data_IF_727124984888
#
_entry.id   IF_727124984888
#
_cell.length_a   1.000
_cell.length_b   1.000
_cell.length_c   1.000
_cell.angle_alpha   90.00
_cell.angle_beta   90.00
_cell.angle_gamma   90.00
#
_symmetry.space_group_name_H-M   'P 1'
#
loop_
_entity.id
_entity.type
_entity.pdbx_description
1 polymer ?
#
# COMPACT_ATOMS: atom_id res chain seq x y z
N UNK A 1 -8.22 -72.63 47.62
CA UNK A 1 -7.78 -73.88 47.20
C UNK A 1 -6.92 -73.98 46.29
N UNK A 2 -5.39 -74.83 46.44
CA UNK A 2 -4.97 -75.32 45.58
C UNK A 2 -4.21 -74.55 44.49
N UNK A 3 -3.63 -73.84 43.95
CA UNK A 3 -1.93 -74.66 44.07
C UNK A 3 -1.82 -75.83 43.06
N UNK A 4 -0.93 -75.17 41.75
CA UNK A 4 0.09 -75.76 41.41
C UNK A 4 1.40 -75.63 40.75
N UNK A 5 2.59 -76.03 41.21
CA UNK A 5 4.00 -75.21 41.29
C UNK A 5 4.09 -76.07 40.03
N UNK A 6 5.42 -75.19 39.12
CA UNK A 6 6.25 -75.50 38.35
C UNK A 6 6.67 -76.80 37.38
N UNK A 7 7.73 -77.23 36.64
CA UNK A 7 9.10 -76.19 36.54
C UNK A 7 9.79 -76.24 35.35
N UNK A 8 10.75 -75.00 35.18
CA UNK A 8 12.31 -74.71 35.15
C UNK A 8 12.33 -75.65 34.27
N UNK A 9 13.20 -75.62 32.91
CA UNK A 9 13.97 -76.19 31.74
C UNK A 9 15.05 -74.78 31.22
N UNK A 10 16.17 -75.10 31.81
CA UNK A 10 17.42 -74.29 31.39
C UNK A 10 17.91 -75.14 29.84
N UNK A 11 18.13 -74.29 28.93
CA UNK A 11 19.01 -74.94 27.95
C UNK A 11 20.29 -73.60 27.80
N UNK A 12 21.24 -73.46 27.83
CA UNK A 12 22.44 -72.31 27.33
C UNK A 12 22.97 -72.90 25.55
N UNK A 13 23.29 -71.81 25.15
CA UNK A 13 23.97 -72.09 23.72
C UNK A 13 23.39 -71.17 22.57
N UNK A 14 24.29 -70.37 21.91
CA UNK A 14 25.19 -70.28 21.49
C UNK A 14 25.59 -68.66 21.06
N UNK A 15 26.55 -68.38 20.93
CA UNK A 15 27.30 -67.05 20.56
C UNK A 15 27.30 -67.09 19.47
N UNK A 16 27.06 -66.51 18.72
CA UNK A 16 27.06 -66.55 17.16
C UNK A 16 26.66 -64.97 16.89
N UNK A 17 28.71 -64.41 16.76
CA UNK A 17 28.84 -63.10 16.30
C UNK A 17 28.26 -62.77 14.81
N UNK A 18 27.40 -61.93 14.65
CA UNK A 18 26.98 -61.49 13.45
C UNK A 18 27.46 -59.80 13.27
N UNK A 19 28.77 -59.70 12.59
CA UNK A 19 28.76 -58.67 12.11
C UNK A 19 27.91 -57.84 11.46
N UNK A 20 27.44 -56.96 11.62
CA UNK A 20 26.45 -56.00 10.39
C UNK A 20 27.50 -55.13 10.15
N UNK A 21 27.94 -55.11 8.87
CA UNK A 21 28.36 -53.69 8.65
C UNK A 21 27.25 -52.70 7.85
N UNK A 22 27.30 -51.47 9.09
CA UNK A 22 27.16 -51.04 8.66
C UNK A 22 26.98 -49.87 7.64
N UNK A 23 26.75 -49.88 6.18
CA UNK A 23 26.92 -49.25 5.21
C UNK A 23 25.91 -48.23 5.60
N UNK A 24 26.88 -46.48 6.09
CA UNK A 24 26.13 -45.57 5.58
C UNK A 24 25.94 -45.22 4.57
N UNK A 25 24.48 -45.53 4.11
CA UNK A 25 24.20 -44.25 2.83
C UNK A 25 23.99 -43.11 3.16
N UNK A 26 24.87 -41.99 2.76
CA UNK A 26 25.01 -40.98 2.93
C UNK A 26 23.97 -40.31 2.29
N UNK A 27 22.86 -40.02 2.65
CA UNK A 27 21.65 -39.35 1.51
C UNK A 27 21.90 -37.74 1.41
N UNK A 28 23.03 -37.66 0.35
CA UNK A 28 23.30 -36.52 -0.15
C UNK A 28 21.34 -35.81 -0.22
N UNK A 29 21.16 -35.11 0.72
CA UNK A 29 20.25 -34.24 0.44
C UNK A 29 20.47 -32.94 -0.45
N UNK A 30 19.63 -32.91 -1.85
CA UNK A 30 19.37 -31.59 -2.05
C UNK A 30 19.79 -30.50 -1.52
N UNK A 31 21.43 -29.94 -1.41
CA UNK A 31 21.03 -28.50 -0.98
C UNK A 31 19.95 -27.27 -1.34
N UNK A 32 19.09 -27.20 -0.71
CA UNK A 32 18.32 -26.60 -0.98
C UNK A 32 18.32 -25.40 -2.23
N UNK A 33 17.51 -26.48 -2.82
CA UNK A 33 16.94 -25.03 -4.13
C UNK A 33 16.92 -23.99 -3.29
N UNK A 34 17.97 -22.93 -4.24
CA UNK A 34 17.39 -21.09 -3.86
C UNK A 34 15.95 -21.32 -4.28
N UNK A 35 15.09 -20.61 -4.11
CA UNK A 35 13.84 -20.06 -4.90
C UNK A 35 14.62 -19.28 -5.97
N UNK A 36 13.82 -19.99 -7.11
CA UNK A 36 14.17 -18.79 -8.28
C UNK A 36 13.68 -17.49 -7.70
N UNK A 37 14.65 -16.54 -7.62
CA UNK A 37 13.86 -15.12 -7.49
C UNK A 37 13.45 -14.81 -8.60
N UNK A 38 12.03 -15.12 -7.80
CA UNK A 38 10.47 -14.56 -8.73
C UNK A 38 11.19 -12.96 -9.37
N UNK A 39 10.92 -13.09 -10.50
CA UNK A 39 10.81 -11.56 -10.86
C UNK A 39 9.64 -10.46 -10.34
N UNK A 40 10.33 -9.73 -9.76
CA UNK A 40 9.52 -8.54 -9.08
C UNK A 40 7.92 -8.42 -10.09
N UNK A 41 7.92 -8.55 -11.25
CA UNK A 41 7.05 -8.38 -11.88
C UNK A 41 6.12 -9.32 -12.10
N UNK A 42 6.51 -10.60 -11.38
CA UNK A 42 5.59 -11.88 -11.61
C UNK A 42 4.95 -11.93 -10.54
N UNK A 43 5.67 -11.65 -9.31
CA UNK A 43 4.94 -11.33 -7.74
C UNK A 43 4.25 -10.53 -7.41
N UNK A 44 2.87 -11.31 -6.91
CA UNK A 44 1.92 -10.71 -6.12
C UNK A 44 2.21 -10.91 -4.65
N UNK A 45 3.27 -11.27 -4.48
CA UNK A 45 3.62 -10.71 -3.00
C UNK A 45 4.15 -9.00 -2.90
N UNK A 46 3.77 -8.17 -2.44
CA UNK A 46 4.66 -7.18 -1.76
C UNK A 46 5.90 -7.30 -1.68
N UNK A 47 6.61 -6.19 -2.15
CA UNK A 47 7.96 -6.25 -1.27
C UNK A 47 7.76 -6.26 -0.03
N UNK A 48 7.24 -4.60 0.47
CA UNK A 48 6.92 -4.84 2.17
C UNK A 48 7.02 -5.84 2.68
N UNK A 49 6.11 -6.60 2.63
CA UNK A 49 5.89 -8.44 3.23
C UNK A 49 7.12 -9.37 3.03
N UNK A 50 8.03 -8.83 2.47
CA UNK A 50 8.99 -10.26 1.94
C UNK A 50 9.25 -10.75 0.51
N UNK A 51 8.12 -10.10 -0.52
CA UNK A 51 8.13 -10.06 -1.57
C UNK A 51 9.83 -9.79 -2.14
N UNK A 52 10.00 -10.36 -3.78
CA UNK A 52 11.32 -9.58 -4.01
C UNK A 52 11.61 -8.72 -4.55
N UNK A 53 12.26 -7.76 -4.24
CA UNK A 53 12.95 -6.72 -4.52
C UNK A 53 13.47 -6.65 -5.88
N UNK A 54 13.51 -5.24 -6.24
CA UNK A 54 14.51 -4.73 -8.11
C UNK A 54 15.93 -4.89 -7.11
N UNK A 55 16.81 -5.24 -8.41
CA UNK A 55 18.11 -5.31 -8.44
C UNK A 55 18.09 -3.40 -8.33
N UNK A 56 19.28 -3.08 -7.64
CA UNK A 56 19.97 -1.60 -7.58
C UNK A 56 20.12 -0.97 -9.18
N UNK A 57 20.87 -2.03 -9.52
CA UNK A 57 20.79 -1.12 -11.43
C UNK A 57 19.55 -1.64 -12.06
N UNK A 58 18.21 -2.13 -12.03
CA UNK A 58 17.18 -1.91 -12.48
C UNK A 58 16.51 -0.43 -12.99
N UNK A 59 16.22 -0.67 -14.23
CA UNK A 59 15.63 0.59 -14.73
C UNK A 59 14.04 0.25 -14.72
N UNK A 60 13.50 -0.55 -13.73
CA UNK A 60 12.15 -0.24 -13.70
C UNK A 60 11.72 -0.09 -12.30
N UNK A 61 10.38 0.68 -12.41
CA UNK A 61 9.63 0.54 -11.29
C UNK A 61 8.83 -0.39 -10.37
N UNK A 62 8.21 -0.78 -9.90
CA UNK A 62 6.82 -1.40 -9.52
C UNK A 62 6.35 -1.02 -8.60
N UNK A 63 4.71 -0.45 -8.72
CA UNK A 63 3.56 -0.03 -8.21
C UNK A 63 2.97 -1.35 -7.74
N UNK A 64 2.51 -1.20 -6.96
CA UNK A 64 1.54 -2.07 -6.40
C UNK A 64 0.37 -1.40 -5.60
N UNK A 65 -1.07 -1.27 -5.92
CA UNK A 65 -2.22 -1.05 -4.59
C UNK A 65 -2.53 -1.74 -3.61
N UNK A 66 -2.68 -1.32 -2.99
CA UNK A 66 -2.98 -1.93 -1.31
C UNK A 66 -4.03 -2.22 -0.38
N UNK A 67 -4.67 -1.14 -1.74
CA UNK A 67 -6.38 -0.99 -1.58
C UNK A 67 -6.19 0.21 -0.57
N UNK A 68 -7.96 1.22 -0.82
CA UNK A 68 -7.30 2.42 -0.70
C UNK A 68 -6.73 3.36 -1.66
N UNK A 69 -6.22 4.22 -0.79
CA UNK A 69 -4.90 5.43 -1.52
C UNK A 69 -3.92 4.69 -1.60
N UNK A 70 -3.34 3.29 -0.32
CA UNK A 70 -1.85 2.25 0.10
C UNK A 70 -1.63 2.29 -1.49
N UNK A 71 -0.14 3.23 -1.81
CA UNK A 71 0.85 2.17 -2.38
C UNK A 71 1.59 1.55 -2.31
N UNK A 72 2.37 0.63 -3.24
CA UNK A 72 4.05 0.37 -2.95
C UNK A 72 4.51 0.77 -4.04
N UNK A 73 5.52 1.66 -3.88
CA UNK A 73 6.46 1.61 -4.95
C UNK A 73 8.26 0.83 -5.13
N UNK A 74 8.44 0.04 -5.60
CA UNK A 74 10.07 -0.57 -5.45
C UNK A 74 10.81 -0.29 -6.44
N UNK A 75 11.66 0.69 -6.07
CA UNK A 75 12.40 1.15 -6.78
C UNK A 75 13.86 0.88 -6.96
N UNK A 76 14.60 0.03 -7.34
CA UNK A 76 15.99 0.24 -7.27
C UNK A 76 16.15 -0.78 -5.38
N UNK A 77 15.47 -1.33 -5.27
CA UNK A 77 15.53 -1.90 -3.37
C UNK A 77 14.96 -0.93 -2.72
N UNK A 78 14.92 -0.09 -2.90
CA UNK A 78 14.05 0.59 -1.89
C UNK A 78 12.64 0.72 -1.95
N UNK A 79 11.90 0.48 -1.17
CA UNK A 79 10.35 0.73 -1.00
C UNK A 79 9.67 1.61 -0.44
N UNK A 80 8.86 2.18 -1.27
CA UNK A 80 8.30 3.68 -0.46
C UNK A 80 7.06 3.33 -0.33
N UNK A 81 6.31 3.53 0.89
CA UNK A 81 4.83 3.80 1.19
C UNK A 81 3.97 4.51 1.30
N UNK A 82 3.15 4.47 0.57
CA UNK A 82 1.89 5.48 0.73
C UNK A 82 0.40 5.20 1.33
N UNK A 83 0.67 6.24 2.75
CA UNK A 83 -0.49 5.18 3.23
C UNK A 83 -0.43 4.21 3.70
N UNK A 84 -1.16 4.01 5.23
CA UNK A 84 -0.74 2.41 5.99
C UNK A 84 -2.36 2.20 6.52
N UNK A 85 -3.02 1.66 5.62
CA UNK A 85 -4.78 1.01 6.43
C UNK A 85 -4.84 -0.98 5.76
N UNK A 86 -4.33 -1.30 6.52
CA UNK A 86 -4.18 -2.52 5.82
C UNK A 86 -5.32 -3.55 6.93
N UNK A 87 -5.47 -3.46 8.25
CA UNK A 87 -6.20 -4.07 9.03
C UNK A 87 -7.50 -3.64 8.60
N UNK A 88 -8.18 -4.44 7.76
CA UNK A 88 -9.64 -4.40 7.22
C UNK A 88 -10.94 -5.29 7.81
N UNK A 89 -11.44 -4.69 7.53
CA UNK A 89 -12.60 -5.58 8.01
C UNK A 89 -13.11 -6.59 7.10
N UNK A 90 -13.02 -7.97 7.84
CA UNK A 90 -13.92 -9.61 6.89
C UNK A 90 -14.50 -9.06 5.40
N UNK A 91 -15.48 -8.37 5.59
CA UNK A 91 -16.56 -7.84 4.55
C UNK A 91 -15.57 -7.16 3.62
N UNK A 92 -14.53 -6.62 3.67
CA UNK A 92 -13.98 -5.49 2.75
C UNK A 92 -13.02 -6.67 2.00
N UNK A 93 -12.53 -6.44 0.33
CA UNK A 93 -12.36 -7.15 -0.30
C UNK A 93 -10.82 -8.07 0.22
N UNK A 94 -10.42 -8.88 0.68
CA UNK A 94 -9.37 -9.21 1.22
C UNK A 94 -8.14 -8.54 0.34
N UNK A 95 -6.85 -8.08 1.11
CA UNK A 95 -5.87 -8.02 0.87
C UNK A 95 -5.10 -8.78 0.93
N UNK A 96 -4.85 -10.03 1.47
CA UNK A 96 -3.90 -11.17 1.91
C UNK A 96 -2.85 -11.07 2.33
N UNK A 97 -3.00 -9.74 3.54
CA UNK A 97 -1.69 -9.54 4.40
C UNK A 97 -2.14 -8.86 5.96
N UNK A 98 -1.47 -8.37 6.84
CA UNK A 98 -2.24 -7.58 7.42
C UNK A 98 -0.71 -6.66 8.03
N UNK A 99 -1.04 -5.33 8.65
CA UNK A 99 -0.45 -4.54 9.11
C UNK A 99 1.05 -5.46 9.46
N UNK A 100 0.83 -6.08 10.52
CA UNK A 100 1.71 -7.02 11.24
C UNK A 100 3.09 -7.75 10.32
N UNK A 101 2.70 -7.75 9.06
CA UNK A 101 3.35 -8.61 8.22
C UNK A 101 4.43 -7.70 7.11
N UNK A 102 3.73 -6.50 7.41
CA UNK A 102 4.87 -5.47 6.56
C UNK A 102 5.86 -5.22 7.52
N UNK A 103 7.21 -5.45 6.45
CA UNK A 103 8.60 -5.73 7.31
C UNK A 103 9.59 -4.73 6.80
N UNK A 104 9.09 -4.14 5.16
CA UNK A 104 10.35 -3.13 5.05
C UNK A 104 9.23 -2.24 4.38
N UNK A 105 10.15 -1.28 4.64
CA UNK A 105 10.01 0.39 3.95
C UNK A 105 11.49 1.20 4.15
N UNK A 106 11.59 1.98 3.34
CA UNK A 106 12.54 3.03 3.55
C UNK A 106 11.68 4.54 3.67
N UNK A 107 10.71 4.47 3.24
CA UNK A 107 10.14 6.18 4.15
C UNK A 107 8.86 5.18 3.96
N UNK A 108 7.65 6.08 4.89
CA UNK A 108 6.42 6.22 4.47
C UNK A 108 5.60 7.46 4.28
N UNK A 109 4.96 7.49 3.61
CA UNK A 109 4.10 9.10 3.12
C UNK A 109 2.88 8.81 3.54
N UNK A 110 2.33 9.55 4.92
CA UNK A 110 0.69 9.72 4.76
C UNK A 110 0.18 11.25 4.13
N UNK A 111 -0.89 10.51 3.37
CA UNK A 111 -1.24 11.89 2.61
C UNK A 111 -1.97 12.87 3.33
N UNK A 112 -2.92 12.07 4.56
CA UNK A 112 -3.48 12.59 5.49
C UNK A 112 -4.03 12.67 6.24
N UNK A 113 -4.83 12.48 8.11
CA UNK A 113 -4.93 12.16 8.79
C UNK A 113 -6.49 11.07 9.16
N UNK A 114 -6.96 10.78 8.44
CA UNK A 114 -7.84 9.82 8.52
C UNK A 114 -7.33 8.91 8.57
N UNK A 115 -8.53 8.17 9.38
CA UNK A 115 -8.14 6.57 9.69
C UNK A 115 -7.97 6.01 8.66
N UNK A 116 -8.29 5.83 7.39
CA UNK A 116 -8.56 4.78 5.98
C UNK A 116 -7.49 5.45 5.43
N UNK A 117 -6.18 5.79 6.00
CA UNK A 117 -4.85 6.03 5.58
C UNK A 117 -4.21 5.87 6.37
N UNK A 118 -3.73 6.04 7.96
CA UNK A 118 -2.96 6.01 8.95
C UNK A 118 -3.71 4.96 9.85
N UNK A 119 -4.34 4.53 9.93
CA UNK A 119 -4.48 3.57 10.94
C UNK A 119 -3.49 2.30 11.03
N UNK A 120 -2.24 1.33 10.88
CA UNK A 120 -2.09 1.02 10.76
C UNK A 120 0.11 1.59 11.15
N UNK A 121 -0.23 3.15 10.84
CA UNK A 121 0.89 3.75 10.92
C UNK A 121 2.36 3.31 12.00
N UNK A 122 1.56 3.01 13.29
CA UNK A 122 2.74 2.59 14.72
C UNK A 122 2.83 1.59 14.26
N UNK A 123 2.31 0.26 13.95
CA UNK A 123 3.07 -1.00 14.24
C UNK A 123 3.61 -0.78 12.57
N UNK A 124 3.30 -0.63 11.51
CA UNK A 124 4.29 -0.70 10.26
C UNK A 124 5.11 0.33 10.19
N UNK A 125 5.90 1.48 11.01
CA UNK A 125 6.37 2.26 11.62
C UNK A 125 7.68 1.39 12.16
N UNK A 126 7.25 0.88 13.43
CA UNK A 126 7.85 0.18 14.70
C UNK A 126 8.33 -1.30 14.35
N UNK A 127 7.84 -1.97 12.93
CA UNK A 127 8.33 -2.81 12.61
C UNK A 127 9.61 -2.71 11.04
N UNK A 128 8.80 -1.71 10.49
CA UNK A 128 10.36 -1.21 9.48
C UNK A 128 11.18 -0.62 9.68
N UNK A 129 11.29 0.46 10.50
CA UNK A 129 11.83 1.47 11.43
C UNK A 129 12.04 2.73 10.42
N UNK A 130 11.39 2.73 9.71
CA UNK A 130 10.90 3.62 8.53
C UNK A 130 10.55 4.90 8.64
N UNK A 131 11.23 6.35 8.48
CA UNK A 131 10.87 7.46 8.38
C UNK A 131 9.39 8.19 8.01
N UNK A 132 8.72 8.43 8.67
CA UNK A 132 7.36 8.95 8.27
C UNK A 132 7.19 10.30 8.23
N UNK A 133 6.51 10.80 7.21
CA UNK A 133 6.70 12.06 6.44
C UNK A 133 4.87 12.34 6.85
N UNK A 134 4.83 13.22 7.09
CA UNK A 134 3.11 13.77 7.14
C UNK A 134 3.04 14.96 7.54
N UNK A 135 1.92 15.56 7.53
CA UNK A 135 1.52 17.14 7.72
C UNK A 135 1.27 17.07 9.27
N UNK A 136 1.09 18.13 9.91
CA UNK A 136 1.23 18.64 11.25
C UNK A 136 0.05 17.79 11.92
N UNK A 137 -1.22 17.99 11.48
CA UNK A 137 -1.98 18.04 12.19
C UNK A 137 -2.43 16.17 12.18
N UNK A 138 -1.57 15.36 10.72
CA UNK A 138 -1.71 13.94 10.92
C UNK A 138 0.17 13.55 11.97
N UNK A 139 0.81 13.73 12.22
CA UNK A 139 2.13 13.97 12.56
C UNK A 139 1.56 13.95 13.96
N UNK A 140 1.28 15.26 14.19
CA UNK A 140 0.34 15.00 16.32
C UNK A 140 -0.28 13.97 16.72
N UNK A 141 -1.32 13.60 15.00
CA UNK A 141 -2.29 11.87 15.94
C UNK A 141 -1.64 10.99 15.72
N UNK A 142 -0.51 10.83 14.99
CA UNK A 142 -0.13 9.52 14.72
C UNK A 142 1.15 9.18 16.42
N UNK A 143 1.56 10.47 16.76
CA UNK A 143 2.47 10.31 17.94
C UNK A 143 1.54 10.39 18.77
N UNK A 144 0.52 10.83 19.04
CA UNK A 144 -0.72 10.26 20.32
C UNK A 144 -1.15 8.53 20.09
N UNK A 145 -1.12 8.44 18.68
CA UNK A 145 -1.31 6.80 18.91
C UNK A 145 0.32 5.97 19.21
N UNK A 146 1.28 6.81 19.35
CA UNK A 146 2.16 6.17 19.79
C UNK A 146 3.48 5.78 19.03
N UNK A 147 3.45 6.33 17.63
CA UNK A 147 4.61 6.75 16.76
C UNK A 147 5.47 7.59 17.26
N UNK A 148 6.78 7.28 18.06
CA UNK A 148 8.10 7.57 18.40
C UNK A 148 8.15 9.37 17.11
N UNK A 149 8.42 10.18 18.08
CA UNK A 149 8.31 11.56 17.51
C UNK A 149 9.79 11.90 16.68
N UNK A 150 10.83 11.11 16.96
CA UNK A 150 12.05 11.06 16.45
C UNK A 150 11.87 10.54 15.32
N UNK A 151 10.75 9.73 14.49
CA UNK A 151 10.87 9.04 13.81
C UNK A 151 9.71 9.84 12.34
N UNK A 152 9.28 10.90 13.02
CA UNK A 152 8.45 11.68 12.13
C UNK A 152 9.29 12.98 11.38
N UNK A 153 9.11 13.41 10.45
CA UNK A 153 9.65 14.40 10.00
C UNK A 153 7.98 15.08 9.68
N UNK A 154 7.77 15.88 9.87
CA UNK A 154 6.32 17.05 9.66
C UNK A 154 7.05 17.86 8.37
N UNK A 155 5.96 18.14 7.47
CA UNK A 155 5.67 18.81 6.47
C UNK A 155 4.50 19.72 6.26
N UNK A 156 4.60 20.98 5.81
CA UNK A 156 3.48 21.74 6.06
C UNK A 156 3.31 22.05 3.98
N UNK A 157 4.35 22.08 3.06
CA UNK A 157 3.54 21.67 1.62
C UNK A 157 4.98 22.79 1.08
N UNK A 158 5.64 22.69 0.15
CA UNK A 158 7.22 23.79 -0.46
C UNK A 158 8.03 23.38 0.08
N UNK A 159 8.13 21.56 0.95
CA UNK A 159 9.61 21.05 1.22
C UNK A 159 10.25 20.24 -0.14
N UNK A 160 11.62 20.48 0.02
CA UNK A 160 12.11 19.22 -0.78
C UNK A 160 13.11 17.91 0.16
N UNK A 161 12.47 17.10 0.46
CA UNK A 161 13.12 15.83 0.88
C UNK A 161 13.89 15.19 -0.09
N UNK A 162 14.94 14.12 0.35
CA UNK A 162 15.69 13.34 -0.18
C UNK A 162 15.85 11.61 0.63
N UNK A 163 15.66 11.17 -0.17
CA UNK A 163 15.56 9.52 -0.15
C UNK A 163 16.17 8.78 -0.81
N UNK A 164 17.59 8.47 -0.38
CA UNK A 164 18.55 8.11 -0.90
C UNK A 164 18.89 9.09 -2.57
N UNK A 165 18.94 8.56 -3.62
CA UNK A 165 19.12 9.53 -4.64
C UNK A 165 17.71 9.95 -4.79
N UNK A 166 16.75 9.54 -4.77
CA UNK A 166 15.30 10.13 -4.73
C UNK A 166 14.84 11.49 -3.90
N UNK A 167 14.75 12.67 -4.90
CA UNK A 167 14.07 13.60 -4.21
C UNK A 167 12.49 13.87 -4.41
N UNK A 168 12.12 14.25 -3.43
CA UNK A 168 10.80 14.52 -3.41
C UNK A 168 10.12 15.48 -2.76
N UNK A 169 9.86 16.53 -3.72
CA UNK A 169 8.69 17.74 -3.70
C UNK A 169 7.57 17.67 -3.13
N UNK A 170 7.16 18.61 -1.81
CA UNK A 170 5.67 18.10 -1.29
C UNK A 170 4.88 19.60 -1.88
N UNK A 171 3.83 19.29 -2.16
CA UNK A 171 2.47 20.54 -2.05
C UNK A 171 1.40 20.43 -0.63
N UNK A 172 0.82 21.31 -0.47
CA UNK A 172 -0.23 21.11 0.75
C UNK A 172 -1.33 21.04 -0.40
N UNK A 173 -1.58 20.54 -0.78
CA UNK A 173 -3.33 20.24 -1.08
C UNK A 173 -4.53 20.76 -0.34
N UNK A 174 -5.27 19.98 -1.44
CA UNK A 174 -6.88 20.05 -0.68
C UNK A 174 -7.50 18.16 -0.29
N UNK A 175 -8.17 18.06 0.49
CA UNK A 175 -8.93 17.09 0.94
C UNK A 175 -10.16 17.19 -0.57
N UNK A 176 -10.70 15.98 -1.05
CA UNK A 176 -12.34 16.05 -1.05
C UNK A 176 -13.03 16.44 -0.44
N UNK A 177 -14.19 17.00 -0.54
CA UNK A 177 -15.36 17.32 0.22
C UNK A 177 -16.56 16.72 -0.19
N UNK A 178 -17.50 15.89 0.53
CA UNK A 178 -18.90 15.06 0.57
C UNK A 178 -19.76 16.94 -0.63
N UNK A 179 -20.28 16.43 -1.51
CA UNK A 179 -21.69 17.70 -1.81
C UNK A 179 -22.47 18.02 -0.70
N UNK A 180 -23.23 19.52 -0.44
CA UNK A 180 -23.28 19.86 0.02
C UNK A 180 -24.92 18.76 0.25
N UNK A 181 -25.27 18.74 1.75
CA UNK A 181 -26.32 17.86 1.74
C UNK A 181 -26.05 15.96 1.35
N UNK A 182 -25.20 15.91 1.12
CA UNK A 182 -24.63 13.89 0.99
C UNK A 182 -23.82 13.79 2.03
N UNK A 183 -23.28 14.51 3.05
CA UNK A 183 -22.51 14.29 4.40
C UNK A 183 -23.72 13.60 5.02
N UNK A 184 -25.32 13.75 5.40
CA UNK A 184 -25.88 13.11 6.19
C UNK A 184 -26.11 11.82 5.49
N UNK A 185 -26.43 11.81 4.32
CA UNK A 185 -26.92 9.97 3.36
C UNK A 185 -25.34 9.77 3.61
N UNK A 186 -24.27 10.17 3.65
CA UNK A 186 -22.74 8.81 3.89
C UNK A 186 -23.00 8.74 5.02
N UNK A 187 -23.39 9.15 6.15
CA UNK A 187 -23.64 9.12 7.63
C UNK A 187 -24.55 8.08 8.09
N UNK A 188 -25.76 8.21 7.08
CA UNK A 188 -26.77 7.44 7.35
C UNK A 188 -26.32 5.92 6.64
N UNK A 189 -26.09 5.83 5.40
CA UNK A 189 -25.23 4.50 4.89
C UNK A 189 -24.21 4.17 5.71
N UNK A 190 -23.21 4.96 6.06
CA UNK A 190 -22.31 4.38 7.24
C UNK A 190 -23.19 3.74 8.46
N UNK A 191 -24.23 4.62 9.30
CA UNK A 191 -24.96 3.90 9.99
C UNK A 191 -26.21 2.29 9.90
N UNK A 192 -26.26 2.21 8.67
CA UNK A 192 -26.79 0.80 8.19
C UNK A 192 -25.37 0.00 8.06
N UNK A 193 -24.67 0.02 7.80
CA UNK A 193 -23.36 -0.83 7.53
C UNK A 193 -22.91 -1.47 9.10
N UNK A 194 -23.12 -0.37 9.96
CA UNK A 194 -22.31 -0.60 11.28
C UNK A 194 -23.45 -1.48 11.70
N UNK A 195 -24.96 -1.90 11.60
CA UNK A 195 -25.82 -2.15 11.67
C UNK A 195 -26.08 -3.99 11.11
N UNK A 196 -24.86 -3.98 9.83
CA UNK A 196 -24.63 -5.39 9.88
C UNK A 196 -23.52 -6.04 10.39
N UNK A 197 -22.53 -5.14 10.56
CA UNK A 197 -21.14 -6.06 11.53
C UNK A 197 -21.48 -7.05 12.52
N UNK A 198 -20.76 -8.26 13.01
CA UNK A 198 -21.00 -8.61 13.54
C UNK A 198 -20.31 -7.65 15.03
N UNK A 199 -20.65 -8.16 15.73
CA UNK A 199 -20.04 -7.57 17.43
C UNK A 199 -18.46 -7.23 17.29
N UNK A 200 -17.69 -8.27 16.68
CA UNK A 200 -15.92 -8.45 16.50
C UNK A 200 -15.58 -7.36 15.72
N UNK A 201 -16.44 -7.50 14.07
CA UNK A 201 -16.38 -6.38 13.12
C UNK A 201 -17.16 -5.00 14.20
N UNK A 202 -17.27 -4.81 14.69
CA UNK A 202 -18.22 -3.68 15.11
C UNK A 202 -16.75 -3.43 16.33
N UNK A 203 -15.85 -3.85 16.63
CA UNK A 203 -15.04 -3.58 18.10
C UNK A 203 -13.92 -3.11 16.98
N UNK A 204 -13.64 -3.41 15.99
CA UNK A 204 -12.79 -3.51 15.24
C UNK A 204 -12.42 -2.31 14.14
N UNK A 205 -13.82 -2.14 13.78
CA UNK A 205 -14.29 -0.51 12.87
C UNK A 205 -14.31 0.38 13.85
N UNK A 206 -14.55 0.26 15.47
CA UNK A 206 -14.38 1.31 16.50
C UNK A 206 -12.90 1.89 16.54
N UNK A 207 -12.28 0.52 16.60
CA UNK A 207 -10.96 0.95 16.94
C UNK A 207 -10.44 1.41 15.73
N UNK A 208 -10.23 0.92 14.50
CA UNK A 208 -9.81 1.50 13.52
C UNK A 208 -9.83 2.86 13.11
N UNK A 209 -11.52 2.92 13.47
CA UNK A 209 -11.27 4.43 13.13
C UNK A 209 -10.76 6.15 14.54
N UNK A 210 -10.51 5.19 15.56
CA UNK A 210 -9.94 5.82 16.81
C UNK A 210 -8.33 6.13 16.27
N UNK A 211 -8.35 5.05 15.25
CA UNK A 211 -6.80 6.01 15.23
C UNK A 211 -6.40 6.50 13.36
N UNK A 212 -6.89 7.46 13.59
CA UNK A 212 -6.81 8.84 12.93
C UNK A 212 -7.74 10.48 13.25
N UNK A 213 -7.70 11.36 12.38
CA UNK A 213 -8.34 12.30 13.07
C UNK A 213 -9.70 12.81 11.88
N UNK A 214 -10.54 13.33 12.53
CA UNK A 214 -11.66 13.97 12.08
C UNK A 214 -11.77 15.28 11.72
N UNK A 215 -10.77 15.95 12.58
CA UNK A 215 -10.31 17.61 12.65
C UNK A 215 -10.28 18.27 11.31
N UNK A 216 -11.49 19.49 11.34
CA UNK A 216 -11.35 19.99 10.03
C UNK A 216 -10.16 20.39 9.60
N UNK A 217 -9.10 20.93 9.98
CA UNK A 217 -8.01 20.96 9.72
C UNK A 217 -7.30 20.30 8.56
N UNK A 218 -7.69 18.68 8.88
CA UNK A 218 -7.06 17.53 7.75
C UNK A 218 -7.63 18.59 5.94
N UNK A 219 -8.52 18.71 5.92
CA UNK A 219 -9.06 19.13 4.76
C UNK A 219 -8.49 20.26 3.85
N UNK A 220 -8.21 21.13 4.77
CA UNK A 220 -7.26 22.33 4.49
C UNK A 220 -5.90 22.60 4.61
N UNK A 221 -5.44 22.01 5.34
CA UNK A 221 -4.05 22.15 6.17
C UNK A 221 -3.21 20.48 5.72
N UNK A 222 -4.21 19.86 6.17
CA UNK A 222 -3.63 17.91 6.47
C UNK A 222 -3.23 17.51 5.47
N UNK A 223 -3.67 17.85 3.73
CA UNK A 223 -3.46 16.55 3.00
C UNK A 223 -2.11 17.50 1.98
N UNK A 224 -1.41 16.56 1.84
CA UNK A 224 -0.43 16.47 1.07
C UNK A 224 -0.46 15.98 -0.44
N UNK A 225 0.39 16.45 -1.45
CA UNK A 225 0.94 15.64 -2.22
C UNK A 225 2.41 15.28 -2.67
N UNK A 226 2.66 14.35 -3.09
CA UNK A 226 4.60 13.94 -3.19
C UNK A 226 4.39 13.76 -4.63
N UNK A 227 5.75 14.90 -4.98
CA UNK A 227 6.43 14.68 -6.42
C UNK A 227 6.96 13.98 -6.08
N UNK A 228 7.83 12.46 -6.24
CA UNK A 228 8.96 12.57 -6.53
C UNK A 228 9.83 12.34 -8.07
N UNK A 229 11.06 12.46 -7.97
CA UNK A 229 12.08 12.60 -8.72
C UNK A 229 13.04 12.19 -8.76
N UNK A 230 13.26 10.85 -9.96
CA UNK A 230 14.35 9.62 -9.61
C UNK A 230 15.69 10.50 -10.38
N UNK A 231 16.77 9.49 -10.42
CA UNK A 231 17.61 10.03 -10.80
C UNK A 231 18.11 9.89 -12.94
N UNK A 232 17.05 9.07 -13.09
CA UNK A 232 16.60 8.80 -14.56
C UNK A 232 15.81 10.06 -15.10
N UNK A 233 15.68 11.27 -14.04
CA UNK A 233 14.29 11.89 -14.85
C UNK A 233 12.84 11.00 -14.60
N UNK A 234 12.77 10.30 -14.52
CA UNK A 234 11.24 9.34 -14.31
C UNK A 234 10.48 10.06 -12.92
N UNK A 235 9.52 10.93 -13.15
CA UNK A 235 8.55 11.29 -11.89
C UNK A 235 7.28 10.58 -11.79
N UNK A 236 7.02 10.79 -10.36
CA UNK A 236 5.89 9.89 -10.28
C UNK A 236 5.15 11.09 -9.13
N UNK A 237 3.81 11.50 -9.47
CA UNK A 237 2.85 11.62 -8.36
C UNK A 237 2.13 10.81 -7.35
N UNK A 238 2.03 10.98 -6.09
CA UNK A 238 1.05 10.61 -5.65
C UNK A 238 -0.03 11.52 -4.37
N UNK A 239 -0.89 11.76 -4.82
CA UNK A 239 -2.02 12.41 -3.81
C UNK A 239 -3.12 11.46 -3.67
N UNK A 240 -3.13 11.24 -2.17
CA UNK A 240 -4.45 10.23 -1.53
C UNK A 240 -5.75 10.75 -1.28
N UNK A 241 -5.81 12.10 -1.64
CA UNK A 241 -7.38 13.22 -1.81
C UNK A 241 -7.47 13.59 -2.99
N UNK A 242 -8.63 13.88 -3.66
CA UNK A 242 -8.85 14.48 -4.14
C UNK A 242 -9.69 15.97 -4.66
N UNK A 243 -9.32 16.77 -3.60
CA UNK A 243 -9.70 18.28 -3.75
C UNK A 243 -10.00 19.63 -4.80
N UNK A 244 -10.35 20.19 -4.55
CA UNK A 244 -10.02 21.65 -5.51
C UNK A 244 -8.43 21.58 -5.64
N UNK A 245 -7.91 22.13 -6.69
CA UNK A 245 -6.77 22.37 -7.24
C UNK A 245 -6.19 23.58 -6.30
N UNK A 246 -4.85 23.57 -5.95
CA UNK A 246 -4.78 24.28 -4.73
C UNK A 246 -3.24 25.20 -5.63
N UNK A 247 -2.96 26.55 -4.58
CA UNK A 247 -1.74 26.75 -5.54
C UNK A 247 -0.57 26.17 -5.42
N UNK A 248 -0.30 25.57 -4.15
CA UNK A 248 0.33 24.44 -3.68
C UNK A 248 0.83 23.55 -4.87
N UNK A 249 -0.57 22.63 -5.34
CA UNK A 249 -0.25 21.45 -6.53
C UNK A 249 -0.35 22.34 -7.96
N UNK A 250 -0.62 23.44 -8.26
CA UNK A 250 0.13 24.12 -8.90
C UNK A 250 1.44 24.47 -8.93
N UNK A 251 2.08 25.07 -7.87
CA UNK A 251 3.69 25.20 -7.75
C UNK A 251 4.23 23.43 -7.92
N UNK A 252 3.86 22.79 -7.66
CA UNK A 252 4.32 21.77 -7.94
C UNK A 252 4.53 21.08 -9.28
N UNK A 253 3.08 21.15 -9.81
CA UNK A 253 3.05 20.75 -11.53
C UNK A 253 3.75 21.39 -12.14
N UNK A 254 4.27 22.58 -11.97
CA UNK A 254 5.11 23.60 -12.41
C UNK A 254 6.81 23.46 -12.35
N UNK A 255 7.34 23.08 -11.09
CA UNK A 255 8.46 22.25 -10.60
C UNK A 255 8.22 21.14 -11.70
N UNK A 256 7.24 19.83 -11.44
CA UNK A 256 7.67 18.53 -11.89
C UNK A 256 8.07 18.66 -13.53
N UNK A 257 6.56 19.66 -13.80
CA UNK A 257 6.02 19.51 -15.24
C UNK A 257 5.55 17.86 -15.83
N UNK A 258 5.19 17.74 -16.75
CA UNK A 258 4.66 16.33 -16.87
C UNK A 258 4.79 15.31 -16.25
N UNK A 259 4.24 14.09 -15.59
CA UNK A 259 4.96 13.60 -14.91
C UNK A 259 4.61 11.70 -15.73
N UNK A 260 5.69 10.85 -15.38
CA UNK A 260 5.10 9.72 -15.90
C UNK A 260 4.55 8.81 -15.13
N UNK A 261 4.25 8.96 -14.34
CA UNK A 261 2.86 8.26 -13.63
C UNK A 261 2.76 9.19 -12.24
N UNK A 262 1.01 9.19 -12.62
CA UNK A 262 0.61 9.44 -11.62
C UNK A 262 -0.67 8.78 -10.64
N UNK A 263 -0.52 8.34 -9.53
CA UNK A 263 -1.84 8.27 -8.56
C UNK A 263 -1.93 9.06 -7.61
N UNK A 264 -3.82 9.11 -8.22
CA UNK A 264 -4.74 10.66 -7.39
C UNK A 264 -5.93 9.51 -7.52
N UNK A 265 -6.34 9.93 -6.14
CA UNK A 265 -7.42 9.37 -5.65
C UNK A 265 -8.94 9.23 -6.19
N UNK A 266 -9.80 8.62 -6.90
CA UNK A 266 -11.12 8.80 -6.95
C UNK A 266 -11.71 8.32 -5.76
N UNK A 267 -12.57 8.89 -5.16
CA UNK A 267 -13.16 8.98 -3.50
C UNK A 267 -14.39 9.17 -4.22
N UNK A 268 -15.20 8.02 -3.32
CA UNK A 268 -16.52 8.06 -3.39
C UNK A 268 -17.22 8.79 -2.54
N UNK A 269 -17.40 10.24 -2.81
CA UNK A 269 -18.37 11.20 -2.39
C UNK A 269 -19.64 10.83 -2.97
N UNK A 270 -20.65 10.25 -3.50
CA UNK A 270 -22.21 9.48 -3.48
C UNK A 270 -22.33 10.12 -5.35
N UNK A 271 -21.46 10.88 -5.80
CA UNK A 271 -21.90 11.37 -7.21
C UNK A 271 -20.95 11.55 -8.36
N UNK A 272 -20.91 10.28 -9.10
CA UNK A 272 -19.84 10.36 -10.44
C UNK A 272 -18.77 12.01 -10.61
N UNK A 273 -19.96 12.78 -11.25
CA UNK A 273 -20.48 13.17 -11.57
C UNK A 273 -19.12 14.67 -10.76
N UNK A 274 -19.37 14.53 -9.54
CA UNK A 274 -18.65 15.34 -8.67
C UNK A 274 -16.96 14.53 -8.82
N UNK A 275 -17.39 13.43 -8.56
CA UNK A 275 -15.58 12.71 -8.58
C UNK A 275 -15.07 12.88 -9.50
N UNK A 276 -15.48 12.70 -11.09
CA UNK A 276 -15.12 12.67 -11.81
C UNK A 276 -14.57 14.37 -11.82
N UNK A 277 -15.25 15.42 -11.74
CA UNK A 277 -14.78 17.06 -11.61
C UNK A 277 -13.47 16.97 -10.56
N UNK A 278 -13.55 16.56 -9.72
CA UNK A 278 -12.69 16.89 -8.68
C UNK A 278 -11.04 15.89 -8.83
N UNK A 279 -11.02 14.99 -9.62
CA UNK A 279 -10.13 14.17 -9.91
C UNK A 279 -9.83 13.97 -11.12
N UNK A 280 -10.56 14.57 -12.31
CA UNK A 280 -10.10 14.96 -13.42
C UNK A 280 -9.33 16.32 -13.73
N UNK A 281 -9.63 17.14 -13.21
CA UNK A 281 -8.71 18.67 -13.44
C UNK A 281 -7.46 18.57 -12.81
N UNK A 282 -7.68 17.33 -11.71
CA UNK A 282 -5.74 16.92 -11.25
C UNK A 282 -4.90 16.30 -11.95
N UNK A 283 -5.53 15.67 -12.74
CA UNK A 283 -5.34 14.11 -13.68
C UNK A 283 -4.40 15.36 -15.21
N UNK A 284 -5.58 16.16 -15.11
CA UNK A 284 -4.94 17.52 -16.74
C UNK A 284 -4.05 18.16 -16.11
N UNK A 285 -4.02 18.44 -14.73
CA UNK A 285 -2.69 19.94 -14.17
C UNK A 285 -1.28 19.36 -14.56
N UNK A 286 -1.46 17.49 -14.22
CA UNK A 286 -0.29 16.95 -13.72
C UNK A 286 0.51 16.26 -15.33
N UNK A 287 -0.75 15.94 -15.96
CA UNK A 287 -0.39 15.41 -17.22
C UNK A 287 0.04 13.96 -17.08
N UNK A 288 0.03 12.93 -16.34
CA UNK A 288 0.71 12.04 -16.83
C UNK A 288 0.79 10.93 -18.05
N UNK A 289 1.91 10.42 -17.96
CA UNK A 289 1.62 9.13 -19.19
C UNK A 289 1.28 7.87 -18.56
N UNK A 290 0.59 7.43 -17.25
CA UNK A 290 0.24 6.88 -16.66
C UNK A 290 -0.64 6.93 -15.26
N UNK A 291 -1.70 6.87 -15.48
CA UNK A 291 -2.71 7.35 -14.43
C UNK A 291 -2.95 5.89 -13.65
N UNK A 292 -3.25 5.73 -12.67
CA UNK A 292 -2.98 4.82 -11.47
C UNK A 292 -4.14 5.40 -10.46
N UNK A 293 -5.58 4.48 -10.91
CA UNK A 293 -6.47 4.86 -10.20
C UNK A 293 -6.15 4.83 -8.35
N UNK A 294 -6.69 5.17 -7.29
CA UNK A 294 -6.52 5.16 -5.89
C UNK A 294 -7.79 5.54 -5.27
N UNK A 295 -8.46 5.17 -3.88
CA UNK A 295 -9.36 5.20 -3.46
C UNK A 295 -10.63 5.14 -3.88
N UNK A 296 -10.75 3.98 -4.88
CA UNK A 296 -11.84 3.82 -5.88
C UNK A 296 -12.80 2.64 -4.97
N UNK A 297 -12.20 1.24 -4.08
CA UNK A 297 -12.90 0.48 -3.30
C UNK A 297 -13.31 0.99 -1.82
N UNK A 298 -13.98 0.40 -1.80
CA UNK A 298 -14.44 0.76 -0.25
C UNK A 298 -14.17 0.69 1.10
N UNK A 299 -13.78 1.99 1.48
CA UNK A 299 -13.25 2.16 3.02
C UNK A 299 -14.04 1.91 3.78
N UNK A 300 -15.32 1.40 4.14
CA UNK A 300 -16.02 1.41 4.88
C UNK A 300 -16.66 -0.72 4.75
N UNK A 301 -16.78 -0.85 3.40
CA UNK A 301 -17.47 -2.11 3.22
C UNK A 301 -17.67 -2.38 0.97
N UNK A 302 -18.16 -3.36 1.28
CA UNK A 302 -17.80 -4.13 -0.21
C UNK A 302 -18.83 -3.01 -1.25
N UNK A 303 -20.05 -2.34 -0.07
CA UNK A 303 -21.12 -1.76 -0.85
C UNK A 303 -21.19 -0.25 -1.76
N UNK A 304 -19.37 0.35 -1.12
CA UNK A 304 -19.24 1.90 -1.99
C UNK A 304 -18.10 1.38 -2.93
N UNK A 305 -18.29 0.36 -4.11
CA UNK A 305 -17.62 0.02 -5.50
C UNK A 305 -18.03 1.10 -6.25
N UNK A 306 -17.54 2.05 -5.76
CA UNK A 306 -17.67 3.38 -7.52
C UNK A 306 -17.11 2.96 -8.47
N UNK A 307 -17.60 2.23 -9.43
CA UNK A 307 -17.10 2.25 -10.64
C UNK A 307 -16.19 3.55 -11.03
N UNK A 308 -15.30 3.49 -11.92
CA UNK A 308 -14.28 4.36 -12.00
C UNK A 308 -14.26 4.38 -13.57
N UNK A 309 -15.13 4.05 -14.37
CA UNK A 309 -15.45 3.85 -15.69
C UNK A 309 -15.51 5.51 -16.39
N UNK A 310 -16.78 6.32 -15.75
CA UNK A 310 -16.61 7.42 -16.12
C UNK A 310 -15.35 8.66 -16.10
N UNK A 311 -14.45 8.20 -15.07
CA UNK A 311 -13.50 9.02 -15.12
C UNK A 311 -12.23 8.53 -16.25
N UNK A 312 -12.04 7.15 -16.47
CA UNK A 312 -11.20 6.26 -17.22
C UNK A 312 -11.97 6.82 -18.75
N UNK A 313 -13.13 6.95 -18.55
CA UNK A 313 -13.89 7.34 -19.92
C UNK A 313 -13.57 8.60 -20.85
N UNK A 314 -13.26 9.70 -19.09
CA UNK A 314 -13.10 10.88 -19.97
C UNK A 314 -11.75 11.03 -19.90
N UNK A 315 -10.76 10.51 -19.41
CA UNK A 315 -9.56 10.66 -20.01
C UNK A 315 -9.12 10.29 -20.78
N UNK A 316 -10.17 8.89 -21.50
CA UNK A 316 -9.46 7.98 -23.45
C UNK A 316 -10.00 9.67 -24.08
N UNK A 317 -11.14 10.13 -23.53
CA UNK A 317 -11.86 10.66 -24.79
C UNK A 317 -10.92 12.29 -24.56
N UNK A 318 -10.57 13.22 -23.59
CA UNK A 318 -9.83 14.30 -23.62
C UNK A 318 -8.47 14.38 -23.58
N UNK A 319 -7.52 13.34 -22.76
CA UNK A 319 -5.90 13.06 -22.90
C UNK A 319 -5.66 11.51 -23.49
N UNK A 320 -5.86 11.54 -25.08
CA UNK A 320 -5.76 10.19 -25.35
C UNK A 320 -4.05 10.35 -24.99
N UNK A 321 -3.27 10.69 -24.91
CA UNK A 321 -2.00 10.58 -24.63
C UNK A 321 -1.40 9.25 -23.07
N UNK A 322 -2.24 9.86 -22.14
CA UNK A 322 -2.43 8.99 -20.92
C UNK A 322 -3.32 8.02 -21.00
N UNK A 323 -1.95 7.01 -20.63
CA UNK A 323 -2.69 5.64 -20.27
C UNK A 323 -3.45 5.51 -19.30
N UNK A 324 -4.18 4.47 -18.79
CA UNK A 324 -4.30 4.26 -17.41
C UNK A 324 -4.39 2.75 -17.01
N UNK A 325 -4.37 2.58 -15.90
CA UNK A 325 -4.44 0.84 -15.59
C UNK A 325 -4.89 0.73 -13.92
N UNK A 326 -6.31 0.29 -14.34
CA UNK A 326 -6.91 -0.06 -12.84
C UNK A 326 -6.38 -1.73 -12.03
N UNK A 327 -5.64 -1.80 -11.49
CA UNK A 327 -5.11 -2.30 -11.02
C UNK A 327 -6.17 -3.26 -9.90
N UNK A 328 -5.66 -4.71 -9.74
CA UNK A 328 -6.22 -5.56 -8.70
C UNK A 328 -5.68 -4.94 -7.35
N UNK A 329 -5.94 -5.57 -6.18
CA UNK A 329 -4.70 -5.30 -5.46
C UNK A 329 -3.44 -6.45 -5.26
N UNK A 330 -2.61 -5.89 -4.83
CA UNK A 330 -0.98 -6.30 -4.91
C UNK A 330 -0.01 -6.52 -6.37
N UNK A 331 -1.13 -6.61 -7.27
CA UNK A 331 -0.83 -6.89 -8.88
C UNK A 331 -0.15 -5.89 -9.17
N UNK A 332 1.51 -6.31 -9.60
CA UNK A 332 2.60 -5.60 -9.70
C UNK A 332 2.10 -5.25 -11.51
N UNK A 333 2.87 -3.63 -11.03
CA UNK A 333 2.60 -2.44 -12.73
C UNK A 333 3.61 -2.38 -12.82
N UNK A 334 4.66 -3.42 -13.56
CA UNK A 334 5.85 -2.79 -14.00
C UNK A 334 6.15 -1.41 -14.95
N UNK A 335 6.79 -0.86 -14.79
CA UNK A 335 6.99 0.63 -15.70
C UNK A 335 8.48 0.86 -15.75
N UNK A 336 8.74 1.45 -16.90
CA UNK A 336 10.14 1.51 -17.53
C UNK A 336 10.33 2.92 -16.90
N UNK A 337 11.64 3.28 -16.30
CA UNK A 337 12.32 4.42 -15.80
C UNK A 337 13.27 5.08 -16.18
N UNK A 338 13.55 4.19 -17.17
CA UNK A 338 14.66 5.44 -18.14
C UNK A 338 14.30 5.22 -20.00
N UNK A 339 15.32 5.82 -20.57
CA UNK A 339 15.57 5.69 -22.38
C UNK A 339 14.07 6.06 -23.23
N UNK A 340 13.73 5.90 -24.06
CA UNK A 340 12.56 5.96 -24.96
C UNK A 340 11.59 5.78 -24.11
N UNK A 341 11.58 4.46 -23.67
CA UNK A 341 10.21 3.86 -22.82
C UNK A 341 9.99 4.37 -21.60
N UNK A 342 10.60 5.62 -20.99
CA UNK A 342 10.19 5.97 -19.52
C UNK A 342 8.75 6.47 -19.58
N UNK A 343 7.98 5.77 -18.49
CA UNK A 343 7.09 6.05 -18.18
C UNK A 343 6.02 5.13 -19.01
N UNK A 344 6.61 4.02 -19.71
CA UNK A 344 5.52 3.22 -20.25
C UNK A 344 5.32 1.44 -19.21
N UNK A 345 4.27 1.10 -19.48
CA UNK A 345 3.79 -0.40 -18.27
C UNK A 345 4.42 -1.76 -19.54
N UNK A 346 5.72 -2.05 -19.02
CA UNK A 346 6.18 -2.53 -19.46
C UNK A 346 5.64 -4.49 -19.07
N UNK A 347 5.29 -4.42 -17.92
CA UNK A 347 4.83 -5.84 -17.44
C UNK A 347 3.53 -5.56 -16.98
N UNK A 348 2.19 -6.11 -16.68
CA UNK A 348 1.08 -5.88 -15.92
C UNK A 348 0.72 -7.20 -16.13
N UNK A 349 0.29 -7.66 -14.59
CA UNK A 349 -0.22 -8.79 -14.35
C UNK A 349 -1.33 -8.66 -13.52
N UNK A 350 -2.98 -8.81 -13.93
CA UNK A 350 -4.38 -9.53 -13.45
C UNK A 350 -4.39 -10.15 -12.18
#
# INVERSE_FOLDING_TARGET
>A
MNAHKRPIGSLRQSLAAIAASCTLVALLWPAGGRAADTDPCDSLMPAAIGGPLLPAASETAVFRWLANANYELDYRGQVFLFDTYYNRKARNRPLGFSAEQVKRASVIFLGHGHFDHMSDIVPVAAQTGAPVVAAPITAETAIKMGLPAAQVTTVTGGETLHFGDVTVDIALAHHSQPAPGIQEALDNLYKVELRRDSPDEAALSAAVRSRGTFSPDVLDKGTLAFGLTFPSGFKVLMLDSAGPITDGDRKLAARLGPVDVASIAYQAHAVAERQVGETFPLVQLFHPKLYLPSHHDASFGSWIDLGIEPLLEKIRDEMPDTRFVAPLYRSPICVATSGAQRGTVTKFRY
#
